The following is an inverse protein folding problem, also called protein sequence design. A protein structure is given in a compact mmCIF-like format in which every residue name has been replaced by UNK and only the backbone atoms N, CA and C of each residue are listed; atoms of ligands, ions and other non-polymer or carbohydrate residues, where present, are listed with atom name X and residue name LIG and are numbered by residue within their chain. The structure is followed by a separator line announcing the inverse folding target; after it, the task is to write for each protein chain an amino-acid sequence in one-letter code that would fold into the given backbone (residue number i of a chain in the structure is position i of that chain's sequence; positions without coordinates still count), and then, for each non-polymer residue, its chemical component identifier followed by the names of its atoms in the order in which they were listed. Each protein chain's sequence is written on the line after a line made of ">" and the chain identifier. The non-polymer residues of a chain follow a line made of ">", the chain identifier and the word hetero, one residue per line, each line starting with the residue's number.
data_IF_642617651142
#
_entry.id   IF_642617651142
#
_cell.length_a   1.000
_cell.length_b   1.000
_cell.length_c   1.000
_cell.angle_alpha   90.00
_cell.angle_beta   90.00
_cell.angle_gamma   90.00
#
_symmetry.space_group_name_H-M   'P 1'
#
loop_
_entity.id
_entity.type
_entity.pdbx_description
1 polymer ?
#
# COMPACT_ATOMS: atom_id res chain seq x y z
N UNK A 1 10.20 -21.60 18.03
CA UNK A 1 9.09 -20.53 18.65
C UNK A 1 8.12 -20.53 17.60
N UNK A 2 8.15 -20.77 16.45
CA UNK A 2 7.49 -20.84 15.19
C UNK A 2 6.04 -22.01 15.18
N UNK A 3 7.20 -22.99 16.01
CA UNK A 3 6.04 -24.40 15.68
C UNK A 3 5.68 -24.37 16.79
N UNK A 4 5.55 -24.15 17.69
CA UNK A 4 4.80 -23.88 19.04
C UNK A 4 3.37 -22.98 18.94
N UNK A 5 3.58 -21.75 18.16
CA UNK A 5 2.77 -21.13 17.99
C UNK A 5 1.77 -21.62 17.13
N UNK A 6 2.27 -22.13 15.94
CA UNK A 6 1.59 -22.79 14.90
C UNK A 6 0.86 -24.16 15.18
N UNK A 7 0.96 -24.94 16.34
CA UNK A 7 0.57 -26.27 16.76
C UNK A 7 -0.58 -25.36 17.92
N UNK A 8 -0.43 -24.57 18.61
CA UNK A 8 -1.53 -24.02 19.50
C UNK A 8 -2.38 -22.98 18.39
N UNK A 9 -2.05 -22.44 17.32
CA UNK A 9 -3.51 -22.17 16.42
C UNK A 9 -4.29 -23.26 15.77
N UNK A 10 -3.31 -24.44 15.19
CA UNK A 10 -4.04 -25.69 14.54
C UNK A 10 -5.00 -25.86 16.05
N UNK A 11 -4.67 -26.44 16.71
CA UNK A 11 -5.31 -27.01 17.87
C UNK A 11 -6.58 -26.17 17.99
N UNK A 12 -6.91 -24.61 17.79
CA UNK A 12 -8.02 -23.99 18.47
C UNK A 12 -8.45 -23.63 16.64
N UNK A 13 -7.99 -24.25 15.86
CA UNK A 13 -8.53 -24.19 14.43
C UNK A 13 -8.24 -22.25 14.27
N UNK A 14 -7.36 -21.77 14.69
CA UNK A 14 -7.39 -20.02 14.24
C UNK A 14 -6.75 -19.76 13.47
N UNK A 15 -6.38 -19.13 12.76
CA UNK A 15 -5.94 -17.86 11.48
C UNK A 15 -4.52 -17.39 12.01
N UNK A 16 -3.47 -17.73 11.14
CA UNK A 16 -2.59 -17.08 11.46
C UNK A 16 -1.76 -16.25 10.33
N UNK A 17 -2.25 -15.01 10.68
CA UNK A 17 -1.90 -13.47 9.82
C UNK A 17 -0.19 -13.62 9.61
N UNK A 18 0.60 -13.17 8.84
CA UNK A 18 1.75 -13.02 8.33
C UNK A 18 2.52 -11.99 7.22
N UNK A 19 3.35 -11.29 7.56
CA UNK A 19 4.00 -10.79 6.73
C UNK A 19 5.14 -11.18 6.57
N UNK A 20 5.30 -11.70 5.44
CA UNK A 20 6.41 -12.71 4.78
C UNK A 20 8.05 -11.72 4.34
N UNK A 21 8.72 -11.90 5.09
CA UNK A 21 9.90 -11.29 4.71
C UNK A 21 10.19 -11.29 3.13
N UNK A 22 10.98 -10.05 2.84
CA UNK A 22 10.81 -9.44 1.51
C UNK A 22 12.71 -9.86 0.84
N UNK A 23 13.15 -9.85 1.89
CA UNK A 23 14.41 -10.05 2.06
C UNK A 23 14.95 -11.84 2.20
N UNK A 24 14.41 -12.53 2.12
CA UNK A 24 14.52 -13.77 2.42
C UNK A 24 12.94 -14.60 2.34
N UNK A 25 13.66 -14.77 0.69
CA UNK A 25 11.95 -15.84 0.30
C UNK A 25 12.52 -16.95 0.70
N UNK A 26 13.56 -18.02 0.73
CA UNK A 26 13.77 -19.05 1.05
C UNK A 26 13.00 -19.49 2.41
N UNK A 27 13.17 -18.17 4.05
CA UNK A 27 12.74 -18.32 4.93
C UNK A 27 10.68 -18.26 4.75
N UNK A 28 10.57 -17.17 3.73
CA UNK A 28 9.48 -17.08 3.44
C UNK A 28 8.38 -18.41 2.77
N UNK A 29 8.82 -19.05 1.93
CA UNK A 29 8.38 -20.55 1.42
C UNK A 29 8.43 -21.23 3.09
N UNK A 30 9.18 -21.23 3.57
CA UNK A 30 9.40 -22.23 5.00
C UNK A 30 8.31 -22.16 5.64
N UNK A 31 7.74 -20.56 5.38
CA UNK A 31 7.10 -20.42 6.91
C UNK A 31 5.37 -20.59 6.22
N UNK A 32 5.58 -20.27 4.66
CA UNK A 32 3.97 -20.93 4.12
C UNK A 32 3.77 -22.49 4.21
N UNK A 33 4.97 -23.67 4.42
CA UNK A 33 4.57 -24.64 4.30
C UNK A 33 4.25 -24.90 5.46
N UNK A 34 4.31 -23.97 6.79
CA UNK A 34 3.58 -24.72 7.32
C UNK A 34 2.16 -23.96 7.40
N UNK A 35 1.09 -24.11 6.73
CA UNK A 35 0.33 -23.98 6.59
C UNK A 35 -0.41 -26.19 6.17
N UNK A 36 0.35 -26.46 5.57
CA UNK A 36 0.42 -27.88 5.12
C UNK A 36 0.11 -28.66 6.50
N UNK A 37 -1.30 -29.58 5.59
CA UNK A 37 -1.83 -30.18 6.50
C UNK A 37 -1.14 -31.67 6.75
N UNK A 38 -0.53 -32.32 5.48
CA UNK A 38 0.21 -33.13 4.87
C UNK A 38 1.41 -33.65 5.78
N UNK A 39 2.39 -31.97 6.13
CA UNK A 39 3.49 -32.05 6.65
C UNK A 39 3.11 -32.00 8.10
N UNK A 40 2.16 -31.59 8.73
CA UNK A 40 1.95 -31.26 10.67
C UNK A 40 1.02 -31.51 10.96
N UNK A 41 -0.13 -32.71 10.27
CA UNK A 41 -0.79 -34.06 10.65
C UNK A 41 -2.50 -33.22 10.41
N UNK A 42 -2.69 -31.46 10.77
CA UNK A 42 -3.58 -30.96 10.71
C UNK A 42 -2.93 -29.19 9.66
N UNK A 43 -4.19 -28.90 8.76
CA UNK A 43 -3.71 -27.53 8.25
C UNK A 43 -3.61 -26.47 9.24
N UNK A 44 -3.17 -25.89 8.68
CA UNK A 44 -3.13 -24.33 9.55
C UNK A 44 -3.86 -23.32 8.40
N UNK A 45 -4.99 -22.78 9.07
CA UNK A 45 -5.15 -21.22 8.38
C UNK A 45 -4.30 -20.33 8.27
N UNK A 46 -3.76 -19.86 6.84
CA UNK A 46 -2.51 -18.82 6.97
C UNK A 46 -3.20 -17.80 5.89
N UNK A 47 -3.09 -16.68 6.34
CA UNK A 47 -2.96 -15.42 5.29
C UNK A 47 -1.78 -14.42 5.24
N UNK A 48 -1.31 -14.44 4.14
CA UNK A 48 0.07 -13.53 3.98
C UNK A 48 -0.45 -12.13 3.20
N UNK A 49 0.60 -11.49 3.85
CA UNK A 49 0.73 -10.13 3.05
C UNK A 49 1.74 -9.77 2.05
N UNK A 50 1.67 -9.48 0.43
CA UNK A 50 0.30 -8.91 -0.10
C UNK A 50 1.14 -9.97 -1.56
N UNK A 51 -0.51 -10.23 -1.95
CA UNK A 51 -0.42 -10.72 -3.66
C UNK A 51 -0.23 -9.17 -4.54
N UNK A 52 0.62 -8.71 -4.62
CA UNK A 52 0.97 -7.36 -5.76
C UNK A 52 1.34 -7.30 -6.74
N UNK A 53 1.13 -6.79 -7.81
CA UNK A 53 2.10 -6.42 -9.00
C UNK A 53 2.60 -5.22 -9.32
N UNK A 54 4.02 -5.74 -8.85
CA UNK A 54 5.15 -4.88 -8.39
C UNK A 54 5.57 -4.14 -9.59
N UNK A 55 6.18 -2.83 -9.61
CA UNK A 55 6.30 -2.02 -11.04
C UNK A 55 7.61 -3.12 -11.27
N UNK A 56 8.79 -3.10 -10.56
CA UNK A 56 10.11 -3.36 -10.52
C UNK A 56 10.53 -4.99 -10.90
N UNK A 57 9.30 -5.46 -10.20
CA UNK A 57 9.63 -7.29 -10.33
C UNK A 57 8.21 -7.75 -11.07
N UNK A 58 8.02 -8.20 -12.24
CA UNK A 58 6.81 -8.53 -12.95
C UNK A 58 6.54 -9.95 -11.95
N UNK A 59 7.71 -10.40 -11.78
CA UNK A 59 7.02 -12.06 -11.48
C UNK A 59 6.66 -12.35 -10.19
N UNK A 60 7.05 -11.05 -9.07
CA UNK A 60 5.95 -11.18 -7.82
C UNK A 60 4.50 -11.68 -7.72
N UNK A 61 3.76 -11.43 -8.62
CA UNK A 61 2.36 -11.87 -9.00
C UNK A 61 2.49 -13.43 -8.73
N UNK A 62 3.06 -14.11 -10.05
CA UNK A 62 2.88 -15.43 -10.30
C UNK A 62 3.55 -15.73 -8.99
N UNK A 63 4.75 -15.81 -8.59
CA UNK A 63 5.46 -16.45 -7.39
C UNK A 63 4.28 -16.05 -6.09
N UNK A 64 3.38 -15.59 -6.18
CA UNK A 64 2.11 -15.48 -5.09
C UNK A 64 1.28 -16.47 -5.48
N UNK A 65 0.76 -16.42 -7.24
CA UNK A 65 -0.50 -17.07 -7.56
C UNK A 65 0.43 -18.79 -7.03
N UNK A 66 1.08 -19.26 -7.51
CA UNK A 66 2.20 -20.44 -7.57
C UNK A 66 1.93 -21.07 -6.12
N UNK A 67 2.57 -20.11 -4.93
CA UNK A 67 2.67 -20.47 -3.83
C UNK A 67 0.59 -20.69 -3.18
N UNK A 68 -0.19 -19.75 -3.90
CA UNK A 68 -1.00 -20.59 -3.54
C UNK A 68 -2.11 -21.56 -4.02
N UNK A 69 -1.29 -21.64 -5.31
CA UNK A 69 -2.40 -22.96 -5.93
C UNK A 69 -1.18 -23.69 -5.47
N UNK A 70 -0.28 -24.10 -5.25
CA UNK A 70 0.56 -25.04 -4.91
C UNK A 70 -0.31 -25.87 -3.34
N UNK A 71 -0.03 -25.00 -2.21
CA UNK A 71 -0.43 -25.04 -0.84
C UNK A 71 -1.77 -25.49 -0.69
N UNK A 72 -2.73 -25.13 -1.30
CA UNK A 72 -4.02 -25.38 -1.64
C UNK A 72 -4.51 -26.96 -2.08
N UNK A 73 -2.84 -27.46 -2.55
CA UNK A 73 -3.92 -28.64 -3.24
C UNK A 73 -3.82 -29.99 -2.59
N UNK A 74 -4.49 -30.83 -3.11
CA UNK A 74 -4.99 -32.06 -1.73
C UNK A 74 -3.70 -32.94 -1.64
N UNK A 75 -2.80 -32.65 -2.15
CA UNK A 75 -1.31 -33.19 -1.64
C UNK A 75 -1.02 -32.50 -0.88
N UNK A 76 -0.74 -30.95 -0.36
CA UNK A 76 -0.44 -30.61 0.52
C UNK A 76 -1.38 -30.15 1.47
N UNK A 77 -2.49 -30.20 1.64
CA UNK A 77 -3.86 -30.29 2.36
C UNK A 77 -3.41 -28.53 3.00
N UNK A 78 -3.57 -27.92 2.44
CA UNK A 78 -2.93 -25.87 2.84
C UNK A 78 -3.91 -25.47 3.14
N UNK A 79 -4.13 -24.41 3.92
CA UNK A 79 -5.19 -23.75 4.30
C UNK A 79 -4.51 -22.21 3.88
N UNK A 80 -4.12 -21.66 2.53
CA UNK A 80 -2.99 -20.58 2.76
C UNK A 80 -4.02 -19.57 1.58
N UNK A 81 -4.31 -18.42 2.10
CA UNK A 81 -4.17 -17.51 1.33
C UNK A 81 -3.48 -16.17 1.21
N UNK A 82 -3.19 -15.29 0.31
CA UNK A 82 -2.23 -14.48 0.02
C UNK A 82 -3.33 -12.79 0.21
N UNK A 83 -2.90 -12.22 0.57
CA UNK A 83 -4.42 -10.63 0.40
C UNK A 83 -3.86 -10.27 -0.55
N UNK A 84 -4.66 -9.79 -1.12
CA UNK A 84 -4.51 -8.69 -2.63
C UNK A 84 -5.51 -7.26 -2.61
N UNK A 85 -4.43 -6.34 -2.64
CA UNK A 85 -5.09 -5.04 -2.82
C UNK A 85 -5.72 -4.79 -3.89
N UNK A 86 -6.82 -3.55 -3.67
CA UNK A 86 -8.01 -3.49 -5.00
C UNK A 86 -7.43 -1.64 -5.38
N UNK A 87 -6.30 -1.65 -4.91
CA UNK A 87 -5.37 0.50 -5.10
C UNK A 87 -4.77 -0.07 -5.33
N UNK A 88 -4.07 0.84 -6.54
CA UNK A 88 -2.66 1.25 -6.93
C UNK A 88 -1.80 1.43 -5.53
N UNK A 89 -0.66 0.47 -5.55
CA UNK A 89 -0.17 0.57 -4.34
C UNK A 89 0.77 1.62 -3.81
N UNK A 90 0.35 2.87 -3.51
CA UNK A 90 0.82 4.62 -3.64
C UNK A 90 1.00 4.70 -2.38
N UNK A 91 2.56 4.92 -2.06
CA UNK A 91 2.87 5.48 -1.22
C UNK A 91 3.74 6.75 -1.16
N UNK A 92 2.50 7.63 -0.01
CA UNK A 92 3.26 8.86 0.14
C UNK A 92 4.28 9.31 1.41
N UNK A 93 5.53 9.64 0.96
CA UNK A 93 6.73 10.09 2.10
C UNK A 93 6.46 11.62 2.36
N UNK A 94 6.77 11.62 3.97
CA UNK A 94 7.53 13.08 4.40
C UNK A 94 8.75 13.15 3.82
N UNK A 95 9.04 13.78 3.01
CA UNK A 95 10.73 14.03 3.30
C UNK A 95 11.56 12.27 2.89
N UNK A 96 12.51 12.64 3.41
CA UNK A 96 13.28 10.72 4.18
C UNK A 96 12.29 9.85 4.25
N UNK A 97 11.38 10.54 5.47
CA UNK A 97 10.34 9.87 6.16
C UNK A 97 9.58 8.75 5.35
N UNK A 98 9.63 7.32 5.13
CA UNK A 98 8.81 6.80 3.82
C UNK A 98 8.77 5.09 4.58
N UNK A 99 8.54 4.29 4.77
CA UNK A 99 7.94 2.58 4.52
C UNK A 99 8.66 1.75 3.33
N UNK A 100 9.05 2.97 3.10
CA UNK A 100 10.41 1.90 1.82
C UNK A 100 11.41 2.13 1.81
N UNK A 101 11.80 3.06 3.12
CA UNK A 101 13.13 3.62 3.77
C UNK A 101 13.36 2.14 4.89
N UNK A 102 12.37 1.67 5.36
CA UNK A 102 13.08 0.12 6.10
C UNK A 102 13.25 -0.82 5.05
N UNK A 103 12.99 -1.14 3.54
CA UNK A 103 13.33 -1.90 3.00
C UNK A 103 14.93 -2.35 2.14
N UNK A 104 15.54 -0.59 2.70
CA UNK A 104 16.66 -0.29 2.13
C UNK A 104 17.57 -0.18 3.61
N UNK A 105 18.72 -0.65 3.88
CA UNK A 105 19.71 -0.15 4.68
C UNK A 105 20.67 1.13 4.61
N UNK A 106 20.58 1.79 3.40
CA UNK A 106 21.02 3.06 3.41
C UNK A 106 19.86 3.83 3.83
N UNK A 107 18.80 3.98 3.86
CA UNK A 107 17.82 4.59 4.05
C UNK A 107 17.31 4.69 5.63
N UNK A 108 16.88 3.15 5.64
CA UNK A 108 16.78 2.96 6.73
C UNK A 108 17.66 3.85 8.21
N UNK A 109 18.65 4.44 7.92
CA UNK A 109 19.27 4.86 9.10
C UNK A 109 18.34 6.80 9.17
N UNK A 110 18.26 7.05 7.98
CA UNK A 110 16.91 8.42 8.10
C UNK A 110 15.43 8.42 9.01
N UNK A 111 14.85 6.96 9.03
CA UNK A 111 14.24 6.46 9.47
C UNK A 111 13.94 5.93 11.02
N UNK A 112 15.21 5.32 11.77
CA UNK A 112 15.84 5.11 12.70
C UNK A 112 15.99 6.45 14.07
N UNK A 113 16.23 7.68 13.11
CA UNK A 113 16.37 8.90 13.63
C UNK A 113 15.13 9.16 14.09
N UNK A 114 15.03 10.19 15.50
CA UNK A 114 13.34 10.76 15.80
C UNK A 114 13.03 11.52 14.79
N UNK A 115 11.66 11.53 14.63
CA UNK A 115 10.64 12.47 13.87
C UNK A 115 11.33 13.85 13.85
N UNK A 116 10.89 14.20 14.91
CA UNK A 116 11.80 15.62 15.27
C UNK A 116 13.41 16.20 15.15
N UNK A 117 14.07 15.32 15.28
CA UNK A 117 15.33 15.20 14.84
C UNK A 117 16.13 15.73 13.15
N UNK A 118 15.59 16.83 12.65
CA UNK A 118 15.95 17.67 11.34
C UNK A 118 17.23 17.44 11.66
N UNK A 119 18.24 18.01 12.28
CA UNK A 119 19.22 18.28 12.18
C UNK A 119 20.29 17.06 12.09
N UNK A 120 20.12 15.76 12.89
CA UNK A 120 20.39 14.30 12.33
C UNK A 120 19.96 13.88 10.80
N UNK A 121 19.03 13.81 10.51
CA UNK A 121 18.78 13.68 8.87
C UNK A 121 19.75 14.58 7.96
N UNK A 122 19.64 15.82 8.29
CA UNK A 122 20.53 16.64 7.16
C UNK A 122 21.90 16.49 7.34
N UNK A 123 22.85 16.20 8.93
CA UNK A 123 23.89 15.38 9.01
C UNK A 123 24.13 14.37 7.81
N UNK A 124 23.39 13.05 8.41
CA UNK A 124 23.53 11.64 7.92
C UNK A 124 23.26 12.52 6.28
N UNK A 125 21.96 13.13 5.44
CA UNK A 125 22.28 13.46 3.90
C UNK A 125 23.22 14.22 3.59
N UNK A 126 23.97 14.86 4.35
CA UNK A 126 24.91 15.98 4.21
C UNK A 126 26.64 14.69 4.20
N UNK A 127 26.60 13.75 4.45
CA UNK A 127 27.63 12.80 4.63
C UNK A 127 27.89 12.39 3.21
N UNK A 128 29.43 12.83 2.69
CA UNK A 128 29.44 12.61 1.22
C UNK A 128 29.60 10.89 1.15
N UNK A 129 29.85 10.23 2.24
CA UNK A 129 29.73 9.02 2.20
C UNK A 129 28.46 8.11 1.54
N UNK A 130 27.36 8.70 2.63
CA UNK A 130 26.40 8.65 2.72
C UNK A 130 25.64 8.85 0.88
N UNK A 131 25.97 10.32 0.16
CA UNK A 131 25.64 10.82 -0.93
C UNK A 131 26.30 9.97 -2.17
N UNK A 132 27.62 9.39 -2.17
CA UNK A 132 28.28 8.35 -2.97
C UNK A 132 27.22 6.62 -2.98
N UNK A 133 27.02 6.21 -1.58
CA UNK A 133 26.53 5.60 -1.58
C UNK A 133 25.07 5.11 -1.92
N UNK A 134 24.48 6.62 -1.89
CA UNK A 134 23.06 6.29 -2.37
C UNK A 134 23.13 6.52 -4.10
N UNK A 135 23.86 7.18 -4.34
CA UNK A 135 24.42 7.60 -5.84
C UNK A 135 24.90 6.05 -6.77
N UNK A 136 25.24 5.39 -6.08
CA UNK A 136 25.70 3.80 -6.86
C UNK A 136 24.22 2.86 -6.33
N UNK A 137 23.73 3.16 -5.82
CA UNK A 137 22.49 2.27 -5.07
C UNK A 137 21.22 2.65 -6.48
N UNK A 138 21.12 4.23 -6.69
CA UNK A 138 20.64 5.00 -7.68
C UNK A 138 20.62 4.73 -9.02
N UNK A 139 21.79 4.81 -9.54
CA UNK A 139 22.23 3.98 -10.71
C UNK A 139 22.68 3.18 -11.17
N UNK A 140 22.12 2.39 -9.98
CA UNK A 140 22.71 0.98 -10.37
C UNK A 140 22.01 0.00 -11.55
N UNK A 141 22.44 -0.32 -12.55
CA UNK A 141 22.01 -1.06 -13.91
C UNK A 141 21.19 0.13 -14.63
N UNK A 142 21.18 1.56 -14.18
CA UNK A 142 20.51 1.98 -15.53
C UNK A 142 21.35 2.42 -16.67
N UNK A 143 22.89 2.12 -16.59
CA UNK A 143 23.32 2.20 -18.30
C UNK A 143 24.65 0.97 -18.13
N UNK A 144 25.21 0.42 -18.79
CA UNK A 144 26.38 -0.34 -19.53
C UNK A 144 25.84 -2.32 -19.46
N UNK A 145 26.64 -3.10 -19.75
CA UNK A 145 26.19 -4.27 -19.69
C UNK A 145 26.50 -4.67 -18.34
N UNK A 146 25.50 -5.15 -17.42
CA UNK A 146 25.77 -5.95 -16.08
C UNK A 146 24.07 -6.88 -16.13
N UNK A 147 25.01 -7.68 -15.36
CA UNK A 147 23.42 -8.68 -14.92
C UNK A 147 22.07 -7.17 -13.87
N UNK A 148 22.35 -6.36 -13.13
CA UNK A 148 21.69 -5.30 -13.03
C UNK A 148 20.96 -5.13 -13.88
N UNK A 149 21.74 -3.89 -14.92
CA UNK A 149 21.23 -3.92 -16.03
C UNK A 149 19.77 -4.82 -16.82
N UNK A 150 20.44 -5.91 -16.94
CA UNK A 150 19.29 -6.98 -17.76
C UNK A 150 18.17 -7.32 -16.24
N UNK A 151 18.02 -6.75 -15.30
CA UNK A 151 17.57 -7.53 -14.21
C UNK A 151 16.73 -5.92 -14.62
N UNK A 152 16.98 -5.12 -14.55
CA UNK A 152 16.18 -3.57 -14.95
C UNK A 152 15.31 -3.64 -15.92
N UNK A 153 16.11 -4.39 -16.85
CA UNK A 153 15.33 -4.07 -18.34
C UNK A 153 14.05 -5.35 -18.59
N UNK A 154 14.04 -6.02 -17.68
CA UNK A 154 13.57 -7.60 -17.64
C UNK A 154 12.01 -6.84 -16.66
N UNK A 155 12.54 -5.71 -15.65
CA UNK A 155 11.90 -5.88 -14.38
C UNK A 155 11.64 -7.10 -13.62
N UNK A 156 13.23 -7.53 -13.43
CA UNK A 156 13.33 -8.16 -12.01
C UNK A 156 13.76 -7.78 -10.83
N UNK A 157 13.93 -6.75 -10.87
CA UNK A 157 14.71 -6.07 -9.45
C UNK A 157 14.05 -6.39 -8.67
N UNK A 158 14.93 -6.28 -7.27
CA UNK A 158 14.18 -6.61 -5.84
C UNK A 158 13.81 -5.44 -4.70
N UNK A 159 14.31 -4.30 -5.12
CA UNK A 159 14.00 -3.12 -4.29
C UNK A 159 12.62 -2.78 -4.75
N UNK A 160 11.61 -2.20 -3.78
CA UNK A 160 10.67 -1.61 -3.85
C UNK A 160 10.63 0.03 -4.26
N UNK A 161 11.49 0.62 -4.00
CA UNK A 161 12.51 2.11 -4.21
C UNK A 161 12.38 2.42 -5.71
N UNK A 162 11.52 3.17 -6.52
CA UNK A 162 12.02 3.22 -7.70
C UNK A 162 13.58 3.90 -7.75
N UNK A 163 13.88 3.81 -8.82
CA UNK A 163 15.14 4.92 -9.29
C UNK A 163 14.96 5.59 -10.20
N UNK A 164 13.75 6.34 -10.40
CA UNK A 164 13.44 6.62 -11.33
C UNK A 164 12.13 8.54 -11.22
N UNK A 165 13.11 9.31 -11.47
CA UNK A 165 12.30 10.50 -10.83
C UNK A 165 10.86 10.64 -11.78
N UNK A 166 10.86 9.93 -13.01
CA UNK A 166 9.08 9.82 -13.66
C UNK A 166 8.30 9.12 -13.08
N UNK A 167 8.61 8.42 -12.05
CA UNK A 167 7.71 7.98 -11.33
C UNK A 167 6.96 8.54 -9.38
N UNK A 168 7.83 9.73 -9.28
CA UNK A 168 8.01 10.31 -8.27
C UNK A 168 6.81 11.76 -8.45
N UNK A 169 6.50 12.05 -7.94
CA UNK A 169 5.50 13.00 -7.67
C UNK A 169 5.29 14.28 -6.30
N UNK A 170 5.25 15.47 -6.69
CA UNK A 170 5.07 15.73 -5.56
C UNK A 170 3.87 16.26 -5.52
N UNK A 171 3.61 15.39 -3.67
CA UNK A 171 2.51 15.80 -3.29
C UNK A 171 1.84 17.05 -2.89
N UNK A 172 2.67 17.36 -2.33
CA UNK A 172 3.24 18.70 -1.04
C UNK A 172 4.07 19.15 -1.26
N UNK A 173 4.22 20.52 -0.92
CA UNK A 173 5.40 21.16 -0.95
C UNK A 173 5.98 22.51 -0.44
N UNK A 174 6.76 23.09 0.22
CA UNK A 174 7.54 24.74 0.37
C UNK A 174 6.77 25.42 -0.60
N UNK A 175 7.21 24.82 -2.14
CA UNK A 175 7.21 25.59 -2.94
C UNK A 175 5.83 25.33 -4.03
N UNK A 176 4.87 26.09 -3.98
CA UNK A 176 3.15 25.72 -4.46
C UNK A 176 3.25 25.54 -6.26
N UNK A 177 4.43 26.04 -6.58
CA UNK A 177 4.28 25.57 -7.96
C UNK A 177 4.74 23.71 -8.20
N UNK A 178 5.12 23.32 -7.27
CA UNK A 178 5.97 22.06 -7.59
C UNK A 178 4.43 21.35 -7.56
N UNK A 179 3.85 21.55 -6.49
CA UNK A 179 2.53 20.55 -5.99
C UNK A 179 1.88 19.73 -7.56
N UNK A 180 2.14 18.32 -8.00
CA UNK A 180 1.02 18.13 -8.63
C UNK A 180 2.51 17.77 -9.86
N UNK A 181 4.16 18.12 -9.73
CA UNK A 181 4.82 17.78 -10.71
C UNK A 181 5.47 16.69 -10.31
N UNK A 182 6.02 15.92 -11.25
CA UNK A 182 6.84 15.03 -11.69
C UNK A 182 8.00 15.73 -11.18
N UNK A 183 8.77 14.68 -10.27
CA UNK A 183 9.68 15.31 -9.46
C UNK A 183 10.96 15.56 -11.09
N UNK A 184 11.09 14.34 -12.20
CA UNK A 184 11.90 14.35 -13.22
C UNK A 184 11.83 16.08 -13.84
N UNK A 185 10.63 16.37 -14.33
CA UNK A 185 10.47 17.59 -15.02
C UNK A 185 10.74 18.72 -14.04
N UNK A 186 10.59 18.41 -12.62
CA UNK A 186 11.56 19.42 -11.26
C UNK A 186 13.04 19.77 -11.38
N UNK A 187 13.42 18.62 -11.82
CA UNK A 187 15.33 18.30 -12.09
C UNK A 187 15.46 19.04 -13.55
N UNK A 188 14.76 18.63 -14.71
CA UNK A 188 14.85 19.19 -16.16
C UNK A 188 14.80 21.05 -15.89
N UNK A 189 14.16 21.79 -14.90
CA UNK A 189 13.64 23.21 -14.39
C UNK A 189 15.16 23.52 -13.84
N UNK A 190 15.65 22.45 -12.64
CA UNK A 190 16.46 22.56 -11.81
C UNK A 190 17.65 22.71 -12.69
N UNK A 191 18.19 21.98 -13.67
CA UNK A 191 19.20 21.83 -15.04
C UNK A 191 19.11 23.35 -15.53
N UNK A 192 17.83 23.71 -15.99
CA UNK A 192 17.66 24.53 -16.63
C UNK A 192 18.24 25.93 -15.86
N UNK A 193 17.77 26.59 -14.97
CA UNK A 193 18.00 27.26 -13.75
C UNK A 193 19.62 27.42 -13.57
N UNK A 194 20.36 26.11 -13.33
CA UNK A 194 21.76 25.93 -12.90
C UNK A 194 22.41 26.46 -14.29
N UNK A 195 21.95 26.44 -15.82
CA UNK A 195 22.73 27.20 -16.79
C UNK A 195 21.80 28.64 -16.53
N UNK A 196 21.29 28.99 -16.78
CA UNK A 196 21.12 30.67 -16.73
C UNK A 196 19.74 30.55 -15.04
N UNK A 197 20.15 31.48 -14.54
CA UNK A 197 19.02 31.33 -12.94
C UNK A 197 17.79 32.16 -13.57
N UNK A 198 18.06 33.03 -14.57
CA UNK A 198 16.77 34.13 -14.54
C UNK A 198 16.15 33.68 -16.11
N UNK A 199 15.87 32.05 -16.22
CA UNK A 199 15.05 31.66 -17.11
C UNK A 199 14.18 30.77 -16.36
N UNK A 200 13.78 30.96 -14.86
CA UNK A 200 13.11 30.68 -13.98
C UNK A 200 12.15 31.76 -13.20
N UNK A 201 11.06 32.02 -13.90
CA UNK A 201 10.35 33.46 -13.39
C UNK A 201 10.05 33.43 -12.02
N UNK A 202 9.36 32.41 -11.26
CA UNK A 202 9.06 32.01 -9.84
C UNK A 202 10.08 32.56 -8.67
N UNK A 203 9.94 33.64 -8.16
CA UNK A 203 11.36 33.93 -7.20
C UNK A 203 11.34 33.28 -6.17
N UNK A 204 10.22 32.23 -5.59
CA UNK A 204 10.24 30.81 -4.80
C UNK A 204 11.10 29.73 -5.46
N UNK A 205 10.97 29.39 -6.47
CA UNK A 205 11.42 28.52 -7.03
C UNK A 205 13.27 28.58 -7.31
N UNK A 206 13.45 29.83 -7.50
CA UNK A 206 14.73 30.62 -7.94
C UNK A 206 15.59 29.88 -6.48
N UNK A 207 15.38 31.06 -5.39
CA UNK A 207 16.02 30.37 -3.75
C UNK A 207 15.81 29.47 -3.43
N UNK A 208 14.95 28.29 -3.75
CA UNK A 208 14.64 26.64 -3.46
C UNK A 208 16.10 26.10 -4.28
N UNK A 209 16.71 26.68 -5.58
CA UNK A 209 17.29 25.69 -6.70
C UNK A 209 18.28 26.19 -5.88
N UNK A 210 18.52 28.17 -5.37
CA UNK A 210 19.93 28.21 -4.71
C UNK A 210 20.48 27.73 -3.55
N UNK A 211 18.92 27.17 -3.12
CA UNK A 211 19.68 26.09 -1.52
C UNK A 211 20.29 24.93 -1.84
N UNK A 212 19.35 24.16 -2.73
CA UNK A 212 19.94 22.71 -3.37
C UNK A 212 21.21 22.87 -3.96
N UNK A 213 22.15 24.18 -4.53
CA UNK A 213 22.90 24.31 -4.97
C UNK A 213 23.23 24.02 -5.98
N UNK A 214 24.60 24.27 -7.06
CA UNK A 214 24.84 24.15 -8.33
C UNK A 214 25.54 23.17 -8.62
N UNK A 215 26.23 22.17 -7.29
CA UNK A 215 26.97 21.20 -7.55
C UNK A 215 26.76 19.99 -7.85
N UNK A 216 24.91 19.87 -7.77
CA UNK A 216 24.43 17.93 -7.70
C UNK A 216 24.76 17.45 -8.87
N UNK A 217 25.57 16.26 -9.11
CA UNK A 217 25.90 15.52 -10.54
C UNK A 217 25.11 14.98 -10.93
N UNK A 218 23.89 14.03 -10.27
CA UNK A 218 23.08 13.60 -11.22
C UNK A 218 21.80 13.48 -10.80
N UNK A 219 20.57 12.97 -11.17
CA UNK A 219 19.36 12.75 -10.37
C UNK A 219 18.95 12.08 -9.61
N UNK A 220 19.87 11.19 -8.92
CA UNK A 220 20.09 11.12 -7.61
C UNK A 220 20.37 11.96 -6.28
N UNK A 221 21.60 12.59 -6.91
CA UNK A 221 21.70 13.28 -5.39
C UNK A 221 21.25 14.34 -5.57
N UNK A 222 20.04 15.02 -6.92
CA UNK A 222 18.91 15.94 -6.91
C UNK A 222 18.49 15.75 -5.79
N UNK A 223 17.49 13.96 -5.86
CA UNK A 223 16.89 13.77 -5.19
C UNK A 223 17.21 13.44 -3.30
N UNK A 224 18.37 13.25 -3.08
CA UNK A 224 19.32 13.29 -1.86
C UNK A 224 19.07 14.99 -1.45
N UNK A 225 19.31 15.95 -2.39
CA UNK A 225 19.29 17.01 -1.94
C UNK A 225 18.27 18.01 -1.48
N UNK A 226 17.14 17.45 -2.51
CA UNK A 226 15.54 18.07 -2.14
C UNK A 226 15.15 17.38 -0.37
N UNK A 227 15.59 15.85 -0.41
CA UNK A 227 15.42 15.45 0.98
C UNK A 227 16.09 16.09 2.10
N UNK A 228 17.10 16.25 1.76
CA UNK A 228 18.18 17.23 3.14
C UNK A 228 17.52 18.84 3.26
N UNK A 229 17.65 19.46 2.06
CA UNK A 229 16.88 20.98 1.67
C UNK A 229 15.45 20.98 2.42
N UNK A 230 14.57 19.99 2.44
CA UNK A 230 13.22 20.58 2.71
C UNK A 230 12.93 19.62 3.46
N UNK A 231 13.14 18.45 4.14
CA UNK A 231 13.39 17.40 5.12
C UNK A 231 11.72 16.70 4.99
N UNK A 232 10.65 16.97 5.72
CA UNK A 232 9.64 16.68 5.88
C UNK A 232 8.61 17.50 5.82
N UNK A 233 8.88 18.63 5.12
CA UNK A 233 8.10 19.76 4.27
C UNK A 233 7.84 19.28 2.78
N UNK A 234 8.83 18.48 1.85
CA UNK A 234 8.25 18.07 1.10
C UNK A 234 7.85 16.66 0.87
N UNK A 235 6.21 16.53 0.86
CA UNK A 235 5.75 15.05 0.62
C UNK A 235 5.91 15.32 -0.79
N UNK A 236 5.99 13.61 -1.15
CA UNK A 236 6.44 13.01 -2.41
C UNK A 236 5.57 11.43 -2.65
N UNK A 237 5.62 11.33 -3.51
CA UNK A 237 4.80 9.62 -3.63
C UNK A 237 5.23 8.81 -4.96
N UNK A 238 4.96 7.91 -4.74
CA UNK A 238 4.87 6.79 -6.03
C UNK A 238 4.04 5.70 -6.33
N UNK A 239 3.88 5.39 -6.92
CA UNK A 239 3.14 3.73 -6.92
C UNK A 239 3.83 2.81 -7.13
N UNK A 240 4.17 1.90 -5.97
CA UNK A 240 4.84 1.09 -5.98
C UNK A 240 4.40 -0.43 -6.91
N UNK A 241 3.36 -0.61 -7.20
CA UNK A 241 2.59 -2.24 -7.13
C UNK A 241 0.82 -1.53 -7.43
N UNK A 242 0.47 -2.50 -8.87
CA UNK A 242 -1.19 -2.45 -9.00
C UNK A 242 -1.34 -1.51 -9.94
N UNK A 243 -0.61 -0.47 -10.66
CA UNK A 243 -0.64 0.06 -11.89
C UNK A 243 -1.91 -0.57 -12.29
N UNK A 244 -1.98 -1.48 -13.26
CA UNK A 244 -3.00 -2.41 -14.00
C UNK A 244 -3.75 -3.12 -13.45
N UNK A 245 -4.89 -1.92 -13.57
CA UNK A 245 -6.37 -2.01 -13.00
C UNK A 245 -7.38 -3.59 -13.18
N UNK A 246 -7.22 -3.87 -14.52
CA UNK A 246 -6.97 -5.49 -14.99
C UNK A 246 -6.53 -6.84 -14.44
N UNK A 247 -4.93 -6.25 -14.11
CA UNK A 247 -4.16 -7.20 -13.82
C UNK A 247 -5.13 -7.65 -12.01
N UNK A 248 -4.87 -6.06 -11.27
CA UNK A 248 -5.75 -5.84 -9.86
C UNK A 248 -6.76 -6.32 -9.84
N UNK A 249 -8.27 -6.85 -10.55
CA UNK A 249 -9.26 -7.35 -10.97
C UNK A 249 -9.02 -9.01 -11.25
N UNK A 250 -8.24 -9.79 -12.00
CA UNK A 250 -7.64 -10.97 -11.40
C UNK A 250 -6.56 -11.47 -10.65
N UNK A 251 -6.63 -10.77 -9.68
CA UNK A 251 -5.59 -10.78 -8.67
C UNK A 251 -6.92 -11.30 -7.48
N UNK A 252 -7.77 -9.90 -7.37
CA UNK A 252 -8.91 -10.15 -6.46
C UNK A 252 -9.73 -11.07 -6.60
N UNK A 253 -10.45 -11.64 -8.16
CA UNK A 253 -10.92 -12.57 -8.37
C UNK A 253 -10.22 -14.05 -7.98
N UNK A 254 -8.79 -13.79 -7.54
CA UNK A 254 -8.23 -15.73 -7.60
C UNK A 254 -8.54 -16.36 -6.45
N UNK A 255 -9.26 -17.19 -6.43
CA UNK A 255 -9.35 -18.02 -5.62
C UNK A 255 -8.72 -18.90 -4.66
N UNK A 256 -7.36 -18.43 -4.71
CA UNK A 256 -6.30 -18.76 -3.87
C UNK A 256 -6.00 -17.11 -2.96
N UNK A 257 -6.42 -16.55 -3.14
CA UNK A 257 -6.20 -15.32 -2.98
C UNK A 257 -7.47 -14.60 -1.79
N UNK A 258 -7.26 -13.64 -0.79
CA UNK A 258 -8.26 -12.75 -0.66
C UNK A 258 -8.39 -11.39 -0.49
N UNK A 259 -9.37 -10.71 -1.07
CA UNK A 259 -9.03 -9.34 -0.77
C UNK A 259 -9.02 -8.39 0.46
N UNK A 260 -8.79 -7.55 0.68
CA UNK A 260 -8.42 -6.97 1.90
C UNK A 260 -7.28 -6.68 2.96
N UNK A 261 -6.23 -6.25 1.59
CA UNK A 261 -4.92 -6.19 2.08
C UNK A 261 -5.15 -4.33 1.97
N UNK A 262 -5.15 -3.94 3.43
CA UNK A 262 -5.52 -2.60 3.21
C UNK A 262 -4.50 -1.57 3.88
N UNK A 263 -3.65 -2.17 5.49
CA UNK A 263 -2.65 -1.26 5.93
C UNK A 263 -2.41 0.14 6.73
N UNK A 264 -3.25 0.74 5.72
CA UNK A 264 -3.60 2.31 5.76
C UNK A 264 -3.95 2.52 7.26
N UNK A 265 -4.53 2.04 8.33
CA UNK A 265 -4.79 2.17 9.94
C UNK A 265 -3.46 1.93 10.26
N UNK A 266 -1.99 1.51 9.83
CA UNK A 266 -0.84 1.32 10.66
C UNK A 266 -0.14 2.94 10.25
N UNK A 267 -0.30 2.88 8.96
CA UNK A 267 0.67 4.02 7.94
C UNK A 267 0.07 5.09 7.70
N UNK A 268 -0.62 5.80 8.55
CA UNK A 268 -1.88 7.02 8.54
C UNK A 268 -1.66 8.09 7.93
N UNK A 269 0.04 8.46 7.30
CA UNK A 269 0.69 9.39 7.17
C UNK A 269 0.76 8.76 5.13
N UNK A 270 1.19 7.53 4.94
CA UNK A 270 1.70 7.04 4.13
C UNK A 270 1.20 6.35 2.93
N UNK A 271 -0.37 6.03 3.57
CA UNK A 271 -1.13 4.83 2.78
C UNK A 271 -2.57 5.49 2.96
N UNK A 272 -3.19 5.45 1.85
CA UNK A 272 -4.88 5.76 1.94
C UNK A 272 -5.69 5.09 1.46
N UNK A 273 -5.52 3.60 1.40
CA UNK A 273 -6.53 2.16 0.80
C UNK A 273 -7.75 1.93 1.37
N UNK A 274 -8.42 2.93 2.57
CA UNK A 274 -9.54 2.99 3.04
C UNK A 274 -11.05 2.86 2.83
N UNK A 275 -10.76 2.62 1.33
CA UNK A 275 -12.05 2.57 0.26
C UNK A 275 -11.29 1.02 -0.69
N UNK A 276 -11.06 0.63 -0.27
CA UNK A 276 -10.03 -0.69 -0.94
C UNK A 276 -10.99 -1.51 -1.45
N UNK A 277 -12.36 -1.56 -0.90
CA UNK A 277 -14.08 -2.53 -0.99
C UNK A 277 -14.47 -1.99 -2.20
N UNK A 278 -14.60 -0.47 -1.93
CA UNK A 278 -15.36 -0.04 -2.94
C UNK A 278 -14.64 0.10 -4.14
N UNK A 279 -13.10 -0.01 -4.34
CA UNK A 279 -12.52 0.02 -5.51
C UNK A 279 -12.54 -1.38 -6.19
N UNK A 280 -12.92 -2.03 -4.90
CA UNK A 280 -13.19 -3.68 -5.82
C UNK A 280 -14.52 -3.90 -6.53
N UNK A 281 -15.12 -3.30 -6.07
CA UNK A 281 -16.67 -3.18 -6.80
C UNK A 281 -16.92 -2.18 -7.96
N UNK A 282 -16.11 -1.45 -7.44
CA UNK A 282 -16.05 -0.82 -8.99
C UNK A 282 -15.17 -0.89 -10.27
N UNK A 283 -13.86 -1.56 -9.88
CA UNK A 283 -13.82 -2.97 -10.50
C UNK A 283 -14.20 -3.81 -11.27
N UNK A 284 -14.91 -4.59 -10.57
CA UNK A 284 -16.04 -5.54 -10.99
C UNK A 284 -17.28 -5.08 -11.74
N UNK A 285 -17.91 -3.59 -12.01
CA UNK A 285 -18.32 -3.05 -11.98
C UNK A 285 -18.88 -2.72 -13.64
N UNK A 286 -17.38 -2.55 -14.04
CA UNK A 286 -16.78 -2.06 -15.45
C UNK A 286 -17.25 -3.39 -16.44
N UNK A 287 -17.56 -4.59 -15.69
CA UNK A 287 -17.94 -5.72 -16.68
C UNK A 287 -19.45 -6.25 -16.50
N UNK A 288 -20.07 -6.82 -15.25
CA UNK A 288 -21.43 -7.17 -15.46
C UNK A 288 -21.55 -6.98 -13.98
N UNK A 289 -23.12 -7.15 -13.79
CA UNK A 289 -24.40 -7.08 -12.32
C UNK A 289 -23.56 -8.14 -11.81
N UNK A 290 -23.47 -9.43 -12.53
CA UNK A 290 -22.66 -10.74 -12.20
C UNK A 290 -21.43 -10.94 -11.33
N UNK A 291 -20.31 -9.80 -12.17
CA UNK A 291 -19.20 -9.77 -11.24
C UNK A 291 -19.14 -9.22 -10.03
N UNK A 292 -19.97 -7.87 -10.31
CA UNK A 292 -20.47 -7.43 -8.77
C UNK A 292 -20.86 -8.19 -7.74
N UNK A 293 -21.60 -8.54 -8.03
CA UNK A 293 -22.51 -9.76 -6.71
C UNK A 293 -21.07 -11.11 -6.38
N UNK A 294 -20.56 -11.18 -7.61
CA UNK A 294 -19.29 -12.28 -6.97
C UNK A 294 -18.02 -11.48 -6.19
N UNK A 295 -17.61 -10.13 -6.83
CA UNK A 295 -16.99 -9.43 -5.61
C UNK A 295 -17.26 -9.04 -4.48
N UNK A 296 -18.82 -9.08 -4.27
CA UNK A 296 -19.36 -8.59 -2.67
C UNK A 296 -19.20 -10.02 -2.45
N UNK A 297 -19.30 -11.15 -2.66
CA UNK A 297 -19.37 -12.45 -2.04
C UNK A 297 -17.57 -12.78 -1.45
N UNK A 298 -16.64 -12.21 -2.11
CA UNK A 298 -15.20 -12.20 -2.16
C UNK A 298 -15.11 -11.08 -1.00
N UNK A 299 -15.23 -10.32 -1.04
CA UNK A 299 -15.13 -8.99 0.27
C UNK A 299 -16.21 -9.58 1.79
N UNK A 300 -16.75 -10.38 1.69
CA UNK A 300 -18.16 -10.45 2.76
C UNK A 300 -17.85 -12.20 2.99
N UNK A 301 -18.90 -13.06 2.43
CA UNK A 301 -18.88 -14.08 3.18
C UNK A 301 -17.67 -15.27 2.64
N UNK A 302 -17.30 -15.11 1.98
CA UNK A 302 -15.53 -15.71 1.70
C UNK A 302 -14.65 -15.64 3.13
N UNK A 303 -14.27 -14.38 2.96
CA UNK A 303 -13.37 -14.31 4.47
C UNK A 303 -14.31 -14.50 5.45
N UNK A 304 -15.67 -14.71 5.48
CA UNK A 304 -15.89 -15.00 7.20
C UNK A 304 -15.88 -15.97 7.11
N UNK A 305 -16.22 -16.83 6.01
CA UNK A 305 -16.04 -18.57 5.83
C UNK A 305 -14.26 -18.97 6.16
N UNK A 306 -13.76 -18.06 6.08
CA UNK A 306 -12.43 -18.50 5.89
C UNK A 306 -11.79 -18.09 7.34
N UNK A 307 -11.96 -17.07 8.02
CA UNK A 307 -11.70 -16.87 9.41
C UNK A 307 -13.11 -17.56 10.56
N UNK A 308 -13.59 -18.14 9.87
CA UNK A 308 -15.03 -19.46 10.99
C UNK A 308 -15.73 -18.23 11.60
N UNK A 309 -15.92 -17.11 11.07
CA UNK A 309 -16.96 -16.48 11.93
C UNK A 309 -18.46 -16.85 11.18
N UNK A 310 -19.51 -16.22 12.10
CA UNK A 310 -21.03 -16.74 11.68
C UNK A 310 -21.29 -16.26 10.49
N UNK A 311 -22.04 -16.79 9.57
CA UNK A 311 -22.46 -16.49 8.34
C UNK A 311 -23.14 -15.07 8.41
N UNK A 312 -22.40 -14.31 7.11
CA UNK A 312 -22.67 -13.09 6.71
C UNK A 312 -23.94 -13.19 5.34
N UNK A 313 -24.71 -12.06 5.83
CA UNK A 313 -25.74 -11.96 4.56
C UNK A 313 -26.76 -11.32 4.74
N UNK A 314 -27.90 -10.87 4.12
CA UNK A 314 -29.20 -10.57 4.19
C UNK A 314 -30.64 -11.06 4.41
N UNK A 315 -29.97 -12.55 4.24
CA UNK A 315 -30.90 -13.64 4.75
C UNK A 315 -31.63 -13.50 6.41
N UNK A 316 -32.85 -14.60 6.48
CA UNK A 316 -34.16 -14.24 7.30
C UNK A 316 -33.13 -14.95 8.69
N UNK A 317 -32.96 -14.43 9.64
CA UNK A 317 -32.04 -14.99 10.96
C UNK A 317 -30.77 -14.47 10.80
N UNK A 318 -30.14 -14.00 9.55
CA UNK A 318 -29.26 -13.15 9.60
C UNK A 318 -28.80 -11.94 10.40
N UNK A 319 -27.46 -11.43 10.91
CA UNK A 319 -27.24 -10.09 11.50
C UNK A 319 -27.74 -9.10 10.24
N UNK A 320 -28.71 -8.44 10.50
CA UNK A 320 -29.00 -7.32 9.19
C UNK A 320 -27.53 -6.05 9.61
N UNK A 321 -26.61 -6.04 9.29
CA UNK A 321 -25.64 -5.70 8.88
C UNK A 321 -25.32 -5.79 7.26
N UNK A 322 -25.54 -4.04 6.76
CA UNK A 322 -25.41 -3.92 5.51
C UNK A 322 -25.22 -2.85 4.92
N UNK A 323 -24.52 -2.28 4.23
CA UNK A 323 -24.69 -1.07 3.40
C UNK A 323 -25.08 -0.33 2.11
N UNK A 324 -25.76 0.64 1.94
CA UNK A 324 -26.27 0.61 0.78
C UNK A 324 -25.12 1.54 0.04
N UNK A 325 -24.73 1.05 -1.28
CA UNK A 325 -23.90 1.96 -2.66
C UNK A 325 -24.60 2.44 -3.64
N UNK A 326 -24.40 3.48 -3.87
CA UNK A 326 -25.34 4.19 -5.31
C UNK A 326 -24.27 3.82 -6.37
N UNK A 327 -25.13 3.05 -7.12
CA UNK A 327 -24.36 1.92 -9.11
C UNK A 327 -23.91 3.49 -9.43
N UNK A 328 -25.01 4.64 -9.48
CA UNK A 328 -24.63 5.59 -10.59
C UNK A 328 -23.09 6.41 -10.35
N UNK A 329 -22.69 6.80 -8.64
CA UNK A 329 -22.00 7.37 -7.79
C UNK A 329 -20.66 6.28 -8.11
N UNK A 330 -21.20 5.35 -8.12
CA UNK A 330 -19.61 3.91 -7.70
C UNK A 330 -19.19 3.74 -9.61
N UNK A 331 -20.25 3.59 -10.59
CA UNK A 331 -19.78 4.33 -11.93
C UNK A 331 -18.39 5.31 -11.89
N UNK A 332 -18.88 6.18 -11.67
CA UNK A 332 -18.01 7.47 -11.63
C UNK A 332 -16.94 7.44 -10.87
N UNK A 333 -16.99 6.41 -9.74
CA UNK A 333 -15.77 6.69 -8.92
C UNK A 333 -14.51 5.97 -8.86
N UNK A 334 -13.66 7.52 -8.62
CA UNK A 334 -12.03 7.17 -8.80
C UNK A 334 -11.70 7.36 -7.29
N UNK A 335 -11.19 6.71 -6.94
CA UNK A 335 -10.46 6.61 -5.44
C UNK A 335 -9.17 7.60 -5.17
N UNK A 336 -8.48 7.59 -6.62
CA UNK A 336 -6.99 8.55 -6.00
C UNK A 336 -7.93 9.83 -6.05
N UNK A 337 -9.08 10.57 -6.82
CA UNK A 337 -9.31 11.90 -6.40
C UNK A 337 -10.27 12.01 -4.83
N UNK A 338 -9.95 11.16 -4.55
CA UNK A 338 -11.33 11.16 -2.93
C UNK A 338 -9.69 11.28 -1.79
N UNK A 339 -8.46 11.38 -1.59
CA UNK A 339 -7.76 11.21 -1.04
C UNK A 339 -7.65 12.31 -0.65
N UNK A 340 -7.37 12.82 0.76
CA UNK A 340 -6.70 14.04 1.52
C UNK A 340 -5.93 13.55 2.14
N UNK A 341 -4.98 14.91 2.52
CA UNK A 341 -3.85 14.80 4.21
C UNK A 341 -5.06 15.94 4.40
N UNK A 342 -5.75 15.83 5.39
CA UNK A 342 -6.42 16.28 6.59
C UNK A 342 -5.49 16.12 8.23
N UNK A 343 -5.81 17.26 9.17
CA UNK A 343 -5.83 17.27 10.31
C UNK A 343 -6.68 16.66 11.04
N UNK A 344 -6.16 15.97 11.68
CA UNK A 344 -7.76 15.03 12.28
C UNK A 344 -7.49 14.84 14.24
N UNK A 345 -8.10 16.56 14.67
CA UNK A 345 -8.61 16.78 16.18
C UNK A 345 -8.21 14.97 16.96
N UNK A 346 -8.73 14.41 16.90
CA UNK A 346 -9.03 13.11 17.91
C UNK A 346 -7.98 12.54 17.68
N UNK A 347 -6.69 12.53 16.57
CA UNK A 347 -5.78 12.13 16.91
C UNK A 347 -4.18 13.21 17.09
N UNK A 348 -4.68 14.34 16.93
CA UNK A 348 -3.79 15.68 16.83
C UNK A 348 -2.43 15.54 15.59
N UNK A 349 -2.71 14.85 14.64
CA UNK A 349 -2.13 14.95 13.86
C UNK A 349 -2.80 15.01 12.54
N UNK A 350 -2.02 15.20 11.31
CA UNK A 350 -2.35 14.83 9.47
C UNK A 350 -2.45 13.36 9.34
N UNK A 351 -3.31 13.17 8.66
CA UNK A 351 -3.86 11.58 8.05
C UNK A 351 -4.13 12.10 6.88
N UNK A 352 -3.76 10.91 5.78
CA UNK A 352 -4.65 10.48 4.58
C UNK A 352 -5.82 10.06 4.81
N UNK A 353 -6.37 10.30 4.54
CA UNK A 353 -7.93 9.86 4.23
C UNK A 353 -8.60 9.70 2.83
N UNK A 354 -9.40 8.30 2.47
CA UNK A 354 -10.37 9.07 1.54
C UNK A 354 -11.80 9.25 1.73
N UNK A 355 -12.81 10.28 0.98
CA UNK A 355 -13.44 10.80 0.98
C UNK A 355 -14.36 10.58 -0.31
N UNK A 356 -15.18 9.42 -0.27
CA UNK A 356 -16.47 8.81 -1.27
C UNK A 356 -17.44 9.35 -0.68
N UNK A 357 -17.92 11.20 -0.97
CA UNK A 357 -18.76 11.17 -0.66
C UNK A 357 -20.11 11.12 -1.70
N UNK A 358 -21.07 10.39 -1.34
CA UNK A 358 -22.32 10.12 -1.83
C UNK A 358 -22.32 8.69 -2.49
N UNK A 359 -21.48 8.10 -2.38
CA UNK A 359 -20.70 6.54 -2.60
C UNK A 359 -21.68 6.15 -1.80
N UNK A 360 -21.61 6.21 -0.37
CA UNK A 360 -22.04 5.18 0.37
C UNK A 360 -23.75 6.10 0.76
N UNK A 361 -24.97 5.58 0.17
CA UNK A 361 -26.14 5.96 0.60
C UNK A 361 -26.33 5.54 1.89
N UNK A 362 -26.17 4.78 2.63
CA UNK A 362 -26.54 4.22 3.75
C UNK A 362 -25.68 3.21 4.85
N UNK A 363 -25.93 3.28 5.66
CA UNK A 363 -24.84 1.76 6.31
C UNK A 363 -26.14 1.33 7.53
N UNK A 364 -26.13 0.04 7.54
CA UNK A 364 -27.52 -0.39 8.28
C UNK A 364 -26.58 -1.47 9.75
N UNK A 365 -26.64 -1.69 10.56
CA UNK A 365 -26.05 -2.14 11.88
C UNK A 365 -27.46 -2.41 12.36
N UNK A 366 -27.39 -4.16 12.94
CA UNK A 366 -28.67 -5.05 13.19
C UNK A 366 -30.10 -4.28 12.77
N UNK A 367 -30.35 -3.94 11.75
CA UNK A 367 -31.39 -3.70 10.90
C UNK A 367 -31.50 -1.51 11.79
N UNK A 368 -30.74 -1.17 12.11
CA UNK A 368 -30.61 0.20 12.32
C UNK A 368 -29.78 1.52 11.54
N UNK A 369 -30.49 2.24 10.97
CA UNK A 369 -29.52 2.99 10.77
C UNK A 369 -28.83 3.73 11.32
N UNK A 370 -27.34 3.73 10.81
CA UNK A 370 -25.98 4.37 11.11
C UNK A 370 -25.69 5.60 11.04
N UNK A 371 -25.71 5.74 9.72
CA UNK A 371 -25.34 6.35 8.49
C UNK A 371 -26.35 6.61 7.52
N UNK A 372 -26.54 8.09 7.04
CA UNK A 372 -27.91 8.47 6.05
C UNK A 372 -27.38 8.93 4.63
N UNK A 373 -26.16 8.21 3.90
CA UNK A 373 -25.69 9.50 3.06
C UNK A 373 -24.90 10.88 3.37
N UNK A 374 -25.55 11.15 4.07
CA UNK A 374 -24.92 12.43 4.57
C UNK A 374 -24.19 12.83 6.21
N UNK A 375 -24.43 12.00 6.76
CA UNK A 375 -23.97 11.99 8.25
C UNK A 375 -24.33 10.80 9.13
N UNK A 376 -24.01 10.30 10.36
CA UNK A 376 -24.34 9.84 11.69
C UNK A 376 -25.34 10.26 12.29
N UNK A 377 -26.20 9.23 12.01
CA UNK A 377 -28.19 9.25 12.73
C UNK A 377 -27.42 9.39 14.13
N UNK A 378 -28.29 9.82 15.09
CA UNK A 378 -28.84 10.13 16.46
C UNK A 378 -27.79 8.50 17.30
N UNK A 379 -28.32 7.28 16.53
CA UNK A 379 -28.12 6.37 16.94
C UNK A 379 -26.35 6.11 17.27
N UNK A 380 -25.46 6.55 16.30
CA UNK A 380 -23.92 6.68 16.52
C UNK A 380 -23.48 6.96 18.09
N UNK A 381 -23.15 6.03 18.27
CA UNK A 381 -22.26 6.76 19.52
C UNK A 381 -23.29 7.16 20.65
N UNK A 382 -24.66 6.73 20.68
CA UNK A 382 -25.12 6.59 21.98
C UNK A 382 -25.77 4.99 21.86
N UNK A 383 -26.41 4.34 21.48
CA UNK A 383 -26.60 3.03 21.30
C UNK A 383 -25.05 1.85 21.04
N UNK A 384 -24.98 1.02 21.38
CA UNK A 384 -24.50 -0.09 21.42
C UNK A 384 -24.71 -1.29 20.27
N UNK A 385 -25.09 -0.95 19.14
CA UNK A 385 -25.24 -1.57 18.14
C UNK A 385 -24.06 -2.60 17.58
N UNK A 386 -22.54 -2.73 18.08
CA UNK A 386 -21.34 -3.32 17.76
C UNK A 386 -21.59 -4.87 18.74
N UNK A 387 -20.83 -5.70 18.36
CA UNK A 387 -20.58 -7.06 18.73
C UNK A 387 -19.41 -7.46 18.70
N UNK A 388 -18.51 -8.38 19.56
CA UNK A 388 -17.09 -8.73 19.15
C UNK A 388 -17.60 -9.93 18.01
N UNK A 389 -16.70 -10.25 16.99
CA UNK A 389 -17.23 -11.28 16.54
C UNK A 389 -16.02 -12.28 16.83
N UNK A 390 -16.71 -13.31 17.03
CA UNK A 390 -15.47 -14.73 17.51
C UNK A 390 -15.41 -15.87 16.29
N UNK A 391 -14.92 -16.56 15.92
CA UNK A 391 -14.77 -17.72 15.04
C UNK A 391 -16.25 -18.82 16.26
N UNK A 392 -16.19 -19.36 15.27
CA UNK A 392 -17.13 -20.22 16.28
C UNK A 392 -16.40 -21.67 16.36
N UNK A 393 -17.02 -22.43 17.35
CA UNK A 393 -15.78 -23.81 17.53
C UNK A 393 -16.22 -24.38 16.41
N UNK A 394 -15.09 -25.33 15.95
CA UNK A 394 -14.68 -26.24 14.38
C UNK A 394 -15.43 -27.47 15.10
#
# INVERSE_FOLDING_TARGET
>A
EYKMLTDVLRDYDRVWQMTPSTDNQALAARLFMLSSGRIHGKPLKVTALAALDTVNNRLTKYTALLFAKMLNTKFLDGKFRMQALAAPFRIYSEGPISPLAEADPLMRQLIETELENREKRVEILSDPDFIESFREMWNRGKAGFSASHLRRILKLESEFLTRDLRDMEIFRSPVPTWEGSNMAELYLRYQTWRQNPESIDCEEERYSFDQLGKSVRDDGEFFVSLLRTFDRDLHWNYVAANKDPEVVKKLLLNPGLIPGFNDSGAHVTNMAFFDGNLRALRLAMDDSEELVAHMTKRLTSEPAEFFGLPPVGVGVGQSADFLLVDPQELACYEGESTIRYEYRDLFGCHQLVNRSEGLVAGVFKRGQEIWNGSGFTDLSGREKLGGALRALPS
#
